data_IF_364925874095
#
_entry.id   IF_364925874095
#
_cell.length_a   1.000
_cell.length_b   1.000
_cell.length_c   1.000
_cell.angle_alpha   90.00
_cell.angle_beta   90.00
_cell.angle_gamma   90.00
#
_symmetry.space_group_name_H-M   'P 1'
#
loop_
_entity.id
_entity.type
_entity.pdbx_description
1 polymer ?
#
# COMPACT_ATOMS: atom_id res chain seq x y z
N UNK A 1 13.46 6.30 25.38
CA UNK A 1 14.39 5.14 25.68
C UNK A 1 14.57 3.55 25.42
N UNK A 2 15.32 2.49 25.17
CA UNK A 2 15.56 1.32 24.68
C UNK A 2 14.29 0.61 25.61
N UNK A 3 13.86 -0.11 25.23
CA UNK A 3 12.54 -1.11 25.54
C UNK A 3 13.59 -2.22 26.70
N UNK A 4 13.32 -1.45 28.11
CA UNK A 4 14.05 -1.99 29.07
C UNK A 4 13.26 -3.51 30.00
N UNK A 5 14.00 -4.42 30.80
CA UNK A 5 13.10 -5.54 31.07
C UNK A 5 13.27 -6.82 30.45
N UNK A 6 12.38 -7.52 30.82
CA UNK A 6 12.29 -9.14 30.12
C UNK A 6 11.99 -8.51 28.25
N UNK A 7 10.72 -7.65 27.99
CA UNK A 7 11.23 -7.55 26.27
C UNK A 7 12.51 -7.23 25.97
N UNK A 8 13.19 -6.03 26.23
CA UNK A 8 14.25 -5.53 25.91
C UNK A 8 15.71 -6.76 25.78
N UNK A 9 15.35 -7.49 26.80
CA UNK A 9 16.71 -9.24 26.59
C UNK A 9 15.84 -9.84 25.78
N UNK A 10 14.96 -9.98 25.80
CA UNK A 10 14.32 -10.80 24.57
C UNK A 10 14.48 -10.34 23.20
N UNK A 11 14.24 -8.89 23.07
CA UNK A 11 14.72 -8.13 21.43
C UNK A 11 15.39 -8.48 21.16
N UNK A 12 16.75 -8.22 22.02
CA UNK A 12 18.05 -8.62 21.93
C UNK A 12 18.62 -9.84 21.52
N UNK A 13 17.96 -10.85 22.18
CA UNK A 13 18.54 -12.41 21.96
C UNK A 13 17.79 -12.49 19.95
N UNK A 14 16.83 -12.39 20.11
CA UNK A 14 16.07 -12.27 18.71
C UNK A 14 16.21 -11.20 17.29
N UNK A 15 17.30 -10.82 17.22
CA UNK A 15 18.04 -9.81 16.97
C UNK A 15 17.24 -8.53 16.52
N UNK A 16 16.44 -7.94 17.14
CA UNK A 16 15.24 -7.24 16.42
C UNK A 16 15.13 -6.08 17.29
N UNK A 17 16.18 -5.25 18.53
CA UNK A 17 16.25 -4.28 18.91
C UNK A 17 16.38 -3.19 17.92
N UNK A 18 17.33 -2.92 16.96
CA UNK A 18 16.96 -1.73 16.06
C UNK A 18 16.20 -1.57 15.46
N UNK A 19 15.37 -2.82 15.00
CA UNK A 19 14.01 -2.46 14.25
C UNK A 19 12.73 -1.90 15.37
N UNK A 20 12.92 -2.34 16.75
CA UNK A 20 11.84 -1.86 17.74
C UNK A 20 12.22 -0.27 18.08
N UNK A 21 13.61 0.46 17.86
CA UNK A 21 14.49 1.21 17.89
C UNK A 21 13.84 2.16 16.49
N UNK A 22 14.11 1.81 15.82
CA UNK A 22 13.37 2.70 14.53
C UNK A 22 11.97 2.85 14.77
N UNK A 23 10.94 1.98 14.83
CA UNK A 23 9.62 2.05 15.41
C UNK A 23 9.31 3.17 16.36
N UNK A 24 10.26 3.54 17.54
CA UNK A 24 10.27 4.03 18.38
C UNK A 24 10.48 5.71 18.23
N UNK A 25 11.30 5.74 17.23
CA UNK A 25 11.98 6.97 16.47
C UNK A 25 11.38 7.39 15.44
N UNK A 26 10.35 6.99 14.99
CA UNK A 26 9.62 7.18 14.03
C UNK A 26 7.75 7.60 14.50
N UNK A 27 7.81 7.10 15.87
CA UNK A 27 6.31 6.98 16.29
C UNK A 27 6.36 8.52 16.77
N UNK A 28 5.11 9.23 15.78
CA UNK A 28 4.50 10.56 15.85
C UNK A 28 4.48 10.81 17.33
N UNK A 29 3.83 10.36 17.74
CA UNK A 29 3.53 10.38 19.28
C UNK A 29 4.68 10.56 20.16
N UNK A 30 5.40 9.57 20.15
CA UNK A 30 7.38 10.17 21.02
C UNK A 30 7.49 11.35 20.77
N UNK A 31 7.83 11.92 19.24
CA UNK A 31 8.19 12.81 18.77
C UNK A 31 7.25 13.77 19.32
N UNK A 32 6.47 14.13 19.72
CA UNK A 32 5.19 15.05 20.08
C UNK A 32 5.60 15.16 21.18
N UNK A 33 5.42 14.27 21.95
CA UNK A 33 5.58 13.81 23.39
C UNK A 33 7.07 14.92 23.75
N UNK A 34 8.54 14.64 23.25
CA UNK A 34 9.69 14.69 23.36
C UNK A 34 9.95 16.15 22.89
N UNK A 35 9.18 16.94 21.85
CA UNK A 35 9.26 18.05 21.26
C UNK A 35 8.54 19.29 21.84
N UNK A 36 7.28 18.65 21.90
CA UNK A 36 6.06 19.35 22.20
C UNK A 36 5.50 18.91 24.02
N UNK A 37 6.13 18.77 24.95
CA UNK A 37 5.39 18.28 26.26
C UNK A 37 4.30 19.45 26.75
N UNK A 38 4.46 20.52 26.23
CA UNK A 38 3.12 20.72 26.68
C UNK A 38 1.53 20.59 26.26
N UNK A 39 1.77 20.17 24.68
CA UNK A 39 0.95 19.97 24.05
C UNK A 39 0.44 18.91 24.30
N UNK A 40 1.25 17.65 24.44
CA UNK A 40 1.12 15.98 24.90
C UNK A 40 0.30 16.66 26.73
N UNK A 41 0.95 17.40 27.49
CA UNK A 41 -0.16 16.81 28.80
C UNK A 41 -1.38 17.91 28.62
N UNK A 42 -1.64 18.46 27.48
CA UNK A 42 -2.75 18.97 27.45
C UNK A 42 -3.63 18.12 26.47
N UNK A 43 -3.06 17.40 26.15
CA UNK A 43 -3.41 16.19 25.14
C UNK A 43 -5.18 15.42 25.13
N UNK A 44 -6.23 15.87 25.32
CA UNK A 44 -7.21 14.93 25.79
C UNK A 44 -7.40 13.73 24.83
N UNK A 45 -7.18 13.66 23.18
CA UNK A 45 -7.61 12.34 22.57
C UNK A 45 -6.47 12.50 21.77
N UNK A 46 -5.80 10.89 21.51
CA UNK A 46 -4.74 11.21 20.20
C UNK A 46 -5.41 10.39 19.27
N UNK A 47 -5.63 11.07 18.18
CA UNK A 47 -6.36 10.40 17.16
C UNK A 47 -5.51 10.56 15.53
N UNK A 48 -5.95 8.99 14.82
CA UNK A 48 -5.17 9.41 13.39
C UNK A 48 -6.03 10.49 12.62
N UNK A 49 -6.29 10.70 11.30
CA UNK A 49 -6.82 11.79 10.27
C UNK A 49 -8.01 11.18 10.58
N UNK A 50 -8.18 9.95 10.15
CA UNK A 50 -9.79 9.25 10.24
C UNK A 50 -11.11 9.59 11.65
N UNK A 51 -10.31 9.00 12.89
CA UNK A 51 -10.74 9.23 13.78
C UNK A 51 -10.71 11.29 14.25
N UNK A 52 -10.34 11.87 13.60
CA UNK A 52 -10.40 12.92 13.85
C UNK A 52 -11.40 13.47 13.10
N UNK A 53 -12.03 13.54 11.99
CA UNK A 53 -12.51 13.60 11.00
C UNK A 53 -13.62 13.32 12.03
N UNK A 54 -13.82 11.76 12.19
CA UNK A 54 -15.34 11.10 12.60
C UNK A 54 -15.85 12.14 13.63
N UNK A 55 -14.76 12.83 14.32
CA UNK A 55 -15.09 13.49 15.74
C UNK A 55 -15.71 14.56 15.51
N UNK A 56 -14.82 15.45 14.05
CA UNK A 56 -15.90 16.29 13.10
C UNK A 56 -17.06 16.52 12.89
N UNK A 57 -17.27 15.33 12.27
CA UNK A 57 -18.64 14.74 11.31
C UNK A 57 -19.39 14.23 12.92
N UNK A 58 -19.34 14.26 13.84
CA UNK A 58 -20.01 13.29 14.66
C UNK A 58 -20.22 13.61 16.05
N UNK A 59 -19.16 13.99 16.40
CA UNK A 59 -18.73 14.69 17.92
C UNK A 59 -18.17 13.39 18.81
N UNK A 60 -17.51 12.67 18.46
CA UNK A 60 -17.81 11.02 18.87
C UNK A 60 -15.79 11.05 18.84
N UNK A 61 -15.17 10.18 19.82
CA UNK A 61 -14.06 10.04 19.73
C UNK A 61 -14.29 8.56 19.69
N UNK A 62 -13.93 7.92 17.72
CA UNK A 62 -14.95 6.55 17.63
C UNK A 62 -14.05 6.57 16.45
N UNK A 63 -13.25 5.12 16.28
CA UNK A 63 -12.82 5.13 14.73
C UNK A 63 -12.92 3.61 14.49
N UNK A 64 -12.10 3.38 13.27
CA UNK A 64 -12.81 1.66 12.45
C UNK A 64 -11.26 1.23 12.95
N UNK A 65 -10.98 0.24 13.52
CA UNK A 65 -10.26 -1.17 13.66
C UNK A 65 -9.15 -1.04 12.26
N UNK A 66 -9.88 -1.02 11.28
CA UNK A 66 -9.68 -0.87 9.50
C UNK A 66 -8.37 0.64 9.58
N UNK A 67 -8.88 1.48 10.21
CA UNK A 67 -7.88 2.57 9.81
C UNK A 67 -6.85 2.98 10.71
N UNK A 68 -6.84 1.50 11.53
CA UNK A 68 -5.24 1.79 12.75
C UNK A 68 -3.99 1.33 12.25
N UNK A 69 -3.53 2.00 11.18
CA UNK A 69 -2.31 1.97 10.67
C UNK A 69 -1.31 2.82 11.07
N UNK A 70 -0.41 2.95 12.04
CA UNK A 70 0.89 3.48 12.20
C UNK A 70 2.00 2.85 13.91
N UNK A 71 2.49 3.72 14.04
CA UNK A 71 2.91 3.31 14.82
C UNK A 71 2.72 3.60 16.65
N UNK A 72 1.97 2.75 17.07
CA UNK A 72 1.35 3.19 18.63
C UNK A 72 0.64 1.84 18.89
N UNK A 73 0.74 1.34 20.12
CA UNK A 73 0.03 -0.17 20.88
C UNK A 73 -1.11 -0.53 20.52
N UNK A 74 -1.07 -0.78 19.31
CA UNK A 74 -2.14 -2.30 18.50
C UNK A 74 -2.08 -3.08 18.12
N UNK A 75 -2.50 -4.21 18.61
CA UNK A 75 -2.32 -5.71 18.63
C UNK A 75 -3.05 -5.72 16.71
N UNK A 76 -2.41 -5.72 15.89
CA UNK A 76 -2.95 -6.09 14.01
C UNK A 76 -3.43 -7.48 14.13
N UNK A 77 -3.25 -8.60 15.26
CA UNK A 77 -3.83 -9.87 15.41
C UNK A 77 -4.89 -9.93 15.97
N UNK A 78 -5.48 -9.12 16.71
CA UNK A 78 -6.57 -8.97 18.19
C UNK A 78 -7.27 -7.85 17.16
N UNK A 79 -6.85 -6.83 16.48
CA UNK A 79 -7.88 -5.98 15.91
C UNK A 79 -8.29 -5.36 16.95
N UNK A 80 -7.31 -4.79 17.98
CA UNK A 80 -7.58 -3.83 18.94
C UNK A 80 -6.62 -3.18 19.45
N UNK A 81 -6.81 -2.27 20.37
CA UNK A 81 -5.63 -1.94 21.76
C UNK A 81 -4.64 -3.24 22.11
N UNK A 82 -3.54 -2.79 22.42
CA UNK A 82 -2.89 -3.65 22.52
C UNK A 82 -3.23 -3.91 24.27
N UNK A 83 -3.00 -5.45 24.80
CA UNK A 83 -3.27 -5.51 26.53
C UNK A 83 -2.50 -5.03 27.39
N UNK A 84 -2.82 -4.47 28.15
CA UNK A 84 -1.79 -3.65 29.62
C UNK A 84 -0.75 -4.73 29.36
N UNK A 85 0.45 -4.13 29.96
CA UNK A 85 1.50 -4.68 29.42
C UNK A 85 2.23 -5.09 28.66
N UNK A 86 1.84 -5.40 27.39
CA UNK A 86 2.29 -5.49 26.08
C UNK A 86 3.37 -4.72 25.86
N UNK A 87 4.52 -4.59 25.12
CA UNK A 87 5.71 -4.12 25.20
C UNK A 87 5.44 -3.03 24.31
N UNK A 88 4.54 -3.15 23.45
CA UNK A 88 4.44 -1.55 22.42
C UNK A 88 4.06 -0.14 23.44
N UNK A 89 3.16 -0.85 24.68
CA UNK A 89 2.83 0.78 25.56
C UNK A 89 4.13 1.17 26.20
N UNK A 90 5.90 0.12 26.16
CA UNK A 90 6.68 0.75 26.54
C UNK A 90 7.50 1.53 24.95
N UNK A 91 7.11 1.07 23.99
CA UNK A 91 7.64 1.65 22.62
C UNK A 91 7.55 2.98 22.36
N UNK A 92 5.64 3.20 22.65
CA UNK A 92 5.51 4.12 22.35
C UNK A 92 3.85 4.80 24.09
N UNK A 93 4.34 5.28 24.88
CA UNK A 93 4.11 5.27 26.21
C UNK A 93 3.17 6.51 26.15
N UNK A 94 1.58 6.11 26.23
CA UNK A 94 0.73 6.56 26.37
C UNK A 94 -0.08 6.05 27.49
N UNK A 95 -1.11 7.23 27.79
CA UNK A 95 -2.72 6.39 28.50
C UNK A 95 -3.49 5.98 27.39
N UNK A 96 -3.74 4.68 27.67
CA UNK A 96 -5.44 4.14 27.43
C UNK A 96 -6.65 5.13 26.55
N UNK A 97 -6.88 5.48 27.99
CA UNK A 97 -8.42 6.60 27.77
C UNK A 97 -8.01 7.73 26.99
N UNK A 98 -6.25 7.94 26.57
CA UNK A 98 -6.48 9.01 25.04
C UNK A 98 -7.25 8.55 23.83
N UNK A 99 -6.77 7.15 23.75
CA UNK A 99 -7.25 6.54 22.31
C UNK A 99 -8.85 6.44 22.26
N UNK A 100 -9.10 6.71 21.13
CA UNK A 100 -10.61 6.24 20.48
C UNK A 100 -11.35 5.16 20.84
N UNK A 101 -12.76 5.28 20.88
CA UNK A 101 -12.84 3.80 20.96
C UNK A 101 -12.53 3.10 19.75
N UNK A 102 -12.70 1.80 19.38
CA UNK A 102 -12.68 0.99 18.27
C UNK A 102 -13.74 0.49 17.71
N UNK A 103 -13.82 0.72 16.67
CA UNK A 103 -15.26 -0.26 15.67
C UNK A 103 -14.98 -1.24 14.27
N UNK A 104 -15.41 -2.14 14.20
CA UNK A 104 -15.15 -2.56 12.84
C UNK A 104 -15.46 -1.69 12.19
N UNK A 105 -14.97 -2.48 10.62
CA UNK A 105 -15.23 -1.99 9.21
C UNK A 105 -16.63 -2.07 9.03
N UNK A 106 -17.87 -1.08 8.67
CA UNK A 106 -18.85 -1.70 8.09
C UNK A 106 -20.22 -0.64 9.50
N UNK A 107 -19.42 -0.73 11.06
CA UNK A 107 -20.25 -0.80 12.29
C UNK A 107 -20.74 0.89 11.77
N UNK A 108 -21.42 1.35 12.74
CA UNK A 108 -21.67 2.87 12.49
C UNK A 108 -20.91 3.66 13.79
N UNK A 109 -20.47 4.78 13.24
CA UNK A 109 -19.61 5.74 13.88
C UNK A 109 -20.17 6.67 14.75
N UNK A 110 -21.40 7.26 14.34
CA UNK A 110 -22.30 8.04 14.61
C UNK A 110 -22.75 8.77 13.28
N UNK A 111 -24.15 10.14 13.79
CA UNK A 111 -24.31 10.93 13.11
C UNK A 111 -23.91 11.84 12.43
N UNK A 112 -24.19 12.55 11.55
CA UNK A 112 -23.36 13.66 10.98
C UNK A 112 -24.21 14.61 11.98
N UNK A 113 -23.87 15.68 12.77
CA UNK A 113 -24.22 16.91 13.26
C UNK A 113 -24.68 17.91 12.41
N UNK A 114 -25.78 19.15 13.13
CA UNK A 114 -26.21 20.19 12.48
C UNK A 114 -24.59 21.17 12.28
N UNK A 115 -24.32 20.67 13.29
CA UNK A 115 -22.95 22.04 13.14
C UNK A 115 -22.07 21.59 12.16
N UNK A 116 -21.95 19.57 11.60
CA UNK A 116 -21.02 19.48 10.80
C UNK A 116 -21.89 19.55 9.36
N UNK A 117 -22.97 19.47 9.18
CA UNK A 117 -23.68 19.54 7.78
C UNK A 117 -24.00 21.12 7.69
N UNK A 118 -24.12 22.20 8.60
CA UNK A 118 -23.87 23.64 8.07
C UNK A 118 -22.23 23.46 7.32
N UNK A 119 -21.39 23.02 7.79
CA UNK A 119 -20.29 23.20 7.69
C UNK A 119 -19.55 22.71 5.95
N UNK A 120 -20.57 21.39 6.39
CA UNK A 120 -20.15 20.42 4.61
C UNK A 120 -21.17 20.28 3.81
N UNK A 121 -22.32 20.94 4.16
CA UNK A 121 -23.52 20.21 3.19
C UNK A 121 -24.07 18.93 3.41
N UNK A 122 -23.66 18.29 4.00
CA UNK A 122 -24.01 16.89 4.43
C UNK A 122 -25.02 16.73 5.08
N UNK A 123 -25.89 16.15 4.94
CA UNK A 123 -27.58 16.42 5.97
C UNK A 123 -27.44 15.88 7.18
N UNK A 124 -27.40 17.09 8.23
CA UNK A 124 -27.66 15.90 9.46
C UNK A 124 -28.26 14.82 9.73
N UNK A 125 -28.28 13.96 10.55
CA UNK A 125 -28.42 13.15 10.95
C UNK A 125 -28.46 11.95 10.11
N UNK A 126 -27.66 11.89 8.99
CA UNK A 126 -27.10 10.95 8.10
C UNK A 126 -26.16 9.87 8.95
N UNK A 127 -26.09 8.61 8.74
CA UNK A 127 -25.47 7.34 9.53
C UNK A 127 -24.02 8.19 8.93
N UNK A 128 -22.72 7.55 9.74
CA UNK A 128 -21.47 7.71 9.46
C UNK A 128 -20.88 6.14 9.52
N UNK A 129 -20.73 5.34 8.72
CA UNK A 129 -20.31 4.29 8.68
C UNK A 129 -18.55 3.62 8.69
N UNK A 130 -18.67 2.87 9.33
CA UNK A 130 -16.78 3.03 9.28
C UNK A 130 -15.84 2.14 8.12
N UNK A 131 -14.99 2.51 7.44
CA UNK A 131 -14.33 2.38 6.38
C UNK A 131 -13.33 1.58 7.09
N UNK A 132 -11.94 2.04 6.35
CA UNK A 132 -10.85 1.50 6.15
C UNK A 132 -9.86 2.59 5.92
N UNK A 133 -8.56 1.90 6.46
CA UNK A 133 -7.49 3.02 5.41
C UNK A 133 -7.47 2.76 3.86
N UNK A 134 -6.53 3.82 3.73
CA UNK A 134 -6.72 3.98 1.85
C UNK A 134 -6.36 2.90 0.77
N UNK A 135 -5.42 1.91 1.53
CA UNK A 135 -4.67 0.72 1.53
C UNK A 135 -5.92 -0.33 1.23
N UNK A 136 -6.87 -0.49 1.96
CA UNK A 136 -7.41 -1.88 2.88
C UNK A 136 -8.85 -1.67 1.73
N UNK A 137 -9.25 -0.01 1.27
CA UNK A 137 -10.27 0.44 0.37
C UNK A 137 -9.98 0.01 -0.57
N UNK A 138 -8.98 0.43 -1.41
CA UNK A 138 -8.09 0.02 -2.74
C UNK A 138 -8.64 -1.21 -3.19
N UNK A 139 -8.16 -2.40 -2.00
CA UNK A 139 -8.27 -3.48 -2.69
C UNK A 139 -9.50 -4.36 -2.80
N UNK A 140 -10.01 -3.73 -1.37
CA UNK A 140 -11.90 -3.87 -1.98
C UNK A 140 -12.58 -2.87 -2.79
N UNK A 141 -12.13 -2.27 -3.29
CA UNK A 141 -12.70 -1.17 -4.49
C UNK A 141 -12.24 -2.14 -5.63
N UNK A 142 -10.70 -2.71 -5.71
CA UNK A 142 -9.93 -3.46 -7.05
C UNK A 142 -11.38 -4.72 -7.14
N UNK A 143 -11.76 -4.93 -5.95
CA UNK A 143 -12.54 -6.30 -5.66
C UNK A 143 -12.20 -7.62 -5.74
N UNK A 144 -10.21 -7.13 -4.88
CA UNK A 144 -9.73 -8.18 -4.62
C UNK A 144 -10.53 -8.61 -2.64
N UNK A 145 -11.52 -9.75 -2.90
CA UNK A 145 -12.13 -10.21 -1.69
C UNK A 145 -11.57 -11.79 -1.26
N UNK A 146 -10.60 -12.01 -2.25
CA UNK A 146 -10.20 -13.62 -2.32
C UNK A 146 -8.41 -13.76 -2.14
N UNK A 147 -7.87 -14.79 -1.27
CA UNK A 147 -6.24 -14.54 -1.69
C UNK A 147 -5.74 -14.86 -2.90
N UNK A 148 -6.61 -14.93 -3.79
CA UNK A 148 -6.01 -15.61 -4.91
C UNK A 148 -5.92 -14.36 -6.40
N UNK A 149 -6.25 -13.31 -5.65
CA UNK A 149 -6.60 -12.23 -6.33
C UNK A 149 -5.50 -11.07 -5.49
N UNK A 150 -4.44 -11.03 -6.78
CA UNK A 150 -3.74 -9.21 -5.93
C UNK A 150 -4.03 -8.09 -6.56
N UNK A 151 -3.87 -7.39 -5.90
CA UNK A 151 -4.22 -6.06 -5.68
C UNK A 151 -2.79 -5.37 -5.79
N UNK A 152 -2.68 -5.41 -7.23
CA UNK A 152 -1.61 -3.77 -7.28
C UNK A 152 -1.67 -2.46 -7.11
N UNK A 153 -0.70 -1.90 -6.29
CA UNK A 153 -1.28 -0.27 -6.17
C UNK A 153 -0.37 0.75 -7.00
N UNK A 154 -0.20 1.40 -8.12
CA UNK A 154 0.49 1.98 -9.03
C UNK A 154 0.66 2.77 -8.34
N UNK A 155 0.65 3.68 -7.42
CA UNK A 155 1.10 5.01 -6.67
C UNK A 155 2.39 5.04 -6.44
N UNK A 156 2.66 6.55 -5.64
CA UNK A 156 3.42 7.06 -5.34
C UNK A 156 4.79 5.75 -4.54
N UNK A 157 4.10 4.85 -3.39
CA UNK A 157 4.48 3.77 -3.38
C UNK A 157 3.92 2.85 -4.17
N UNK A 158 4.92 1.51 -4.53
CA UNK A 158 4.11 0.41 -5.09
C UNK A 158 4.19 -0.48 -4.28
N UNK A 159 2.38 -1.20 -4.13
CA UNK A 159 2.62 -2.20 -3.18
C UNK A 159 1.34 -3.36 -3.73
N UNK A 160 1.84 -4.88 -3.62
CA UNK A 160 1.04 -5.83 -3.37
C UNK A 160 0.21 -6.52 -2.42
N UNK A 161 -0.61 -6.37 -2.74
CA UNK A 161 -2.04 -6.68 -1.44
C UNK A 161 -2.32 -8.09 -1.36
N UNK A 162 -3.53 -8.85 -0.46
CA UNK A 162 -4.07 -9.85 -0.69
C UNK A 162 -4.82 -9.79 0.49
N UNK A 163 -6.10 -10.41 0.12
CA UNK A 163 -7.30 -10.39 1.21
C UNK A 163 -6.99 -11.74 1.79
N UNK A 164 -6.39 -11.91 3.08
CA UNK A 164 -7.33 -13.10 3.80
C UNK A 164 -7.89 -13.26 5.64
N UNK A 165 -8.62 -14.24 5.65
CA UNK A 165 -9.01 -14.33 6.71
C UNK A 165 -8.13 -14.76 8.03
N UNK A 166 -7.09 -15.11 8.02
CA UNK A 166 -5.85 -15.41 8.47
C UNK A 166 -4.97 -14.54 8.84
N UNK A 167 -4.48 -14.31 9.81
CA UNK A 167 -2.97 -13.47 10.28
C UNK A 167 -1.90 -13.86 9.87
N UNK A 168 -1.18 -13.69 8.66
CA UNK A 168 0.07 -14.17 7.79
C UNK A 168 0.92 -12.77 7.98
N UNK A 169 2.14 -12.80 8.46
CA UNK A 169 3.32 -12.08 8.38
C UNK A 169 4.10 -12.17 7.14
N UNK A 170 3.76 -11.70 5.91
CA UNK A 170 4.47 -11.73 4.80
C UNK A 170 6.20 -12.11 4.68
N UNK A 171 6.56 -10.77 5.56
CA UNK A 171 7.61 -10.53 6.13
C UNK A 171 7.90 -10.48 7.63
N UNK A 172 9.08 -11.31 8.18
CA UNK A 172 8.50 -11.53 9.89
C UNK A 172 8.96 -10.79 10.65
N UNK A 173 8.01 -10.33 11.53
CA UNK A 173 7.60 -9.27 12.13
C UNK A 173 7.28 -7.98 11.73
N UNK A 174 6.63 -7.81 10.46
CA UNK A 174 6.03 -6.75 9.76
C UNK A 174 4.48 -7.97 9.73
N UNK A 175 3.76 -7.14 10.34
CA UNK A 175 2.23 -7.31 11.08
C UNK A 175 1.61 -7.21 9.27
N UNK A 176 0.39 -7.78 8.66
CA UNK A 176 -0.13 -7.69 8.04
C UNK A 176 -1.49 -6.51 8.64
N UNK A 177 -2.11 -5.44 7.68
CA UNK A 177 -2.80 -4.73 8.25
C UNK A 177 -4.67 -5.57 8.12
N UNK A 178 -5.04 -4.73 9.23
CA UNK A 178 -6.49 -4.98 8.79
C UNK A 178 -7.42 -4.90 7.84
N UNK A 179 -7.96 -5.86 7.25
CA UNK A 179 -8.86 -5.51 5.87
C UNK A 179 -10.14 -4.51 5.98
N UNK A 180 -10.44 -3.75 5.05
CA UNK A 180 -11.77 -3.31 5.11
C UNK A 180 -12.63 -4.11 5.02
N UNK A 181 -12.49 -5.63 5.14
CA UNK A 181 -13.22 -6.62 5.43
C UNK A 181 -13.45 -7.11 6.83
N UNK A 182 -14.59 -6.84 7.79
CA UNK A 182 -14.42 -7.32 9.33
C UNK A 182 -13.23 -8.55 9.59
N UNK A 183 -13.01 -8.26 10.69
CA UNK A 183 -12.19 -9.78 10.73
C UNK A 183 -11.00 -10.47 9.91
N UNK A 184 -11.11 -9.99 8.67
CA UNK A 184 -9.94 -10.14 7.67
C UNK A 184 -8.64 -9.25 7.97
N UNK A 185 -7.55 -9.80 6.71
CA UNK A 185 -5.99 -8.70 7.31
C UNK A 185 -5.86 -9.00 5.56
N UNK A 186 -5.00 -7.37 5.35
CA UNK A 186 -4.05 -7.54 4.21
C UNK A 186 -2.99 -7.74 4.08
N UNK A 187 -2.18 -8.75 3.67
CA UNK A 187 -0.89 -9.33 3.39
C UNK A 187 -0.24 -8.04 2.66
N UNK A 188 0.26 -7.25 2.91
CA UNK A 188 0.88 -6.11 2.17
C UNK A 188 2.54 -5.78 1.76
N UNK A 189 2.89 -6.44 1.01
CA UNK A 189 4.51 -5.92 0.70
C UNK A 189 4.33 -4.76 -0.48
N UNK A 190 5.51 -3.73 -0.03
CA UNK A 190 5.54 -2.52 -0.38
C UNK A 190 7.03 -1.98 -0.99
N UNK A 191 6.79 -1.07 -2.38
CA UNK A 191 7.99 -0.72 -2.64
C UNK A 191 7.88 0.98 -2.41
N UNK A 192 8.82 1.07 -1.65
CA UNK A 192 8.46 2.47 -0.86
C UNK A 192 8.67 3.78 -1.58
N UNK A 193 9.42 3.68 -2.73
CA UNK A 193 9.47 4.46 -4.17
C UNK A 193 8.58 4.14 -5.18
N UNK A 194 7.89 3.51 -5.56
CA UNK A 194 7.18 2.69 -6.48
C UNK A 194 7.01 3.44 -7.93
N UNK A 195 5.88 4.27 -7.77
CA UNK A 195 5.55 4.81 -9.57
C UNK A 195 5.95 6.52 -9.31
N UNK A 196 6.38 6.94 -8.11
CA UNK A 196 7.47 8.14 -7.76
C UNK A 196 8.41 8.08 -8.83
N UNK A 197 9.56 6.73 -9.12
CA UNK A 197 10.05 6.87 -10.15
C UNK A 197 9.94 7.61 -11.76
N UNK A 198 8.54 6.93 -11.82
CA UNK A 198 7.54 7.48 -13.23
C UNK A 198 7.90 9.62 -13.07
N UNK A 199 7.74 9.95 -11.73
CA UNK A 199 7.40 11.62 -11.77
C UNK A 199 9.17 11.77 -11.61
N UNK A 200 10.26 10.98 -11.26
CA UNK A 200 11.39 11.24 -10.64
C UNK A 200 12.45 11.24 -12.17
N UNK A 201 11.63 10.31 -13.10
CA UNK A 201 11.93 10.41 -14.70
C UNK A 201 11.12 11.19 -15.52
N UNK A 202 10.26 11.67 -15.55
CA UNK A 202 9.76 13.37 -15.84
C UNK A 202 10.38 13.99 -15.70
N UNK A 203 11.25 14.76 -14.31
CA UNK A 203 11.41 15.57 -13.83
C UNK A 203 12.83 15.70 -14.39
N UNK A 204 13.70 14.45 -14.46
CA UNK A 204 14.82 14.44 -14.97
C UNK A 204 15.30 14.14 -16.42
N UNK A 205 14.33 13.42 -17.17
CA UNK A 205 14.54 13.14 -18.51
C UNK A 205 13.29 13.88 -19.40
N UNK A 206 12.23 13.81 -19.19
CA UNK A 206 10.61 13.92 -19.86
C UNK A 206 10.76 15.35 -20.27
N UNK A 207 11.70 16.20 -20.50
CA UNK A 207 11.42 17.78 -20.75
C UNK A 207 10.88 17.53 -22.47
N UNK A 208 11.15 17.04 -23.23
CA UNK A 208 10.10 16.55 -24.58
C UNK A 208 9.09 16.05 -24.22
N UNK A 209 8.85 15.53 -22.98
CA UNK A 209 6.95 15.35 -23.40
C UNK A 209 6.13 16.17 -22.38
N UNK A 210 7.27 17.07 -21.71
CA UNK A 210 6.10 17.39 -20.83
C UNK A 210 5.97 19.18 -21.47
N UNK A 211 6.74 19.42 -22.62
CA UNK A 211 6.43 20.38 -23.49
C UNK A 211 5.31 20.23 -24.75
N UNK A 212 5.66 18.85 -25.13
CA UNK A 212 4.76 17.99 -25.93
C UNK A 212 3.14 18.24 -25.36
N UNK A 213 3.09 17.83 -23.93
CA UNK A 213 1.81 17.84 -23.45
C UNK A 213 1.45 18.77 -22.94
N UNK A 214 2.07 20.03 -22.49
CA UNK A 214 1.49 21.04 -22.54
C UNK A 214 0.80 21.59 -23.37
N UNK A 215 1.68 21.70 -24.88
CA UNK A 215 0.85 22.17 -26.11
C UNK A 215 -0.40 21.54 -26.54
N UNK A 216 -0.42 20.21 -26.02
CA UNK A 216 -1.64 19.38 -26.45
C UNK A 216 -2.80 19.43 -25.34
N UNK A 217 -2.53 19.85 -24.28
CA UNK A 217 -3.42 20.11 -23.37
C UNK A 217 -3.64 18.71 -22.41
N UNK A 218 -2.67 17.52 -22.39
CA UNK A 218 -2.67 16.26 -21.48
C UNK A 218 -1.76 16.02 -20.35
N UNK A 219 -1.63 15.34 -19.97
CA UNK A 219 -0.60 14.96 -18.96
C UNK A 219 0.44 14.29 -19.94
N UNK A 220 1.68 14.83 -19.08
CA UNK A 220 2.81 14.34 -19.94
C UNK A 220 2.74 12.21 -19.66
N UNK A 221 2.71 11.87 -19.16
CA UNK A 221 2.02 10.78 -18.87
C UNK A 221 2.11 9.17 -19.87
N UNK A 222 0.99 10.60 -20.37
CA UNK A 222 0.17 9.40 -21.33
C UNK A 222 0.98 9.20 -22.93
N UNK A 223 2.39 10.41 -22.68
CA UNK A 223 3.32 10.20 -23.96
C UNK A 223 4.26 9.27 -23.39
N UNK A 224 4.40 8.63 -22.56
CA UNK A 224 5.42 7.92 -22.03
C UNK A 224 4.87 5.96 -22.30
N UNK A 225 3.83 5.77 -22.85
CA UNK A 225 3.92 4.88 -23.55
C UNK A 225 4.40 4.53 -24.50
N UNK A 226 4.82 5.43 -25.56
CA UNK A 226 5.38 5.60 -26.64
C UNK A 226 7.36 5.04 -26.75
N UNK A 227 7.77 5.99 -25.15
CA UNK A 227 9.16 4.98 -24.90
C UNK A 227 9.14 3.86 -24.69
N UNK A 228 7.72 3.20 -23.79
CA UNK A 228 7.90 1.80 -23.67
C UNK A 228 7.77 1.43 -24.96
N UNK A 229 6.77 1.30 -25.80
CA UNK A 229 6.88 0.60 -27.16
C UNK A 229 7.99 0.83 -27.98
N UNK A 230 8.65 1.70 -28.09
CA UNK A 230 9.85 1.90 -28.73
C UNK A 230 11.01 1.10 -28.59
N UNK A 231 10.95 -0.03 -27.54
CA UNK A 231 12.36 -0.56 -26.80
C UNK A 231 11.76 -1.65 -26.27
N UNK A 232 12.32 -2.88 -26.88
CA UNK A 232 12.06 -4.57 -27.01
C UNK A 232 12.00 -4.66 -25.17
N UNK A 233 10.80 -5.86 -25.18
CA UNK A 233 11.10 -6.34 -23.42
C UNK A 233 12.37 -7.01 -23.18
N UNK A 234 12.59 -6.26 -21.64
CA UNK A 234 13.98 -6.91 -21.31
C UNK A 234 14.88 -5.25 -21.07
N UNK A 235 14.71 -4.08 -22.14
CA UNK A 235 15.51 -3.15 -21.99
C UNK A 235 16.84 -3.55 -22.90
N UNK A 236 16.98 -4.41 -23.99
CA UNK A 236 18.49 -4.53 -24.28
C UNK A 236 19.05 -5.30 -23.22
N UNK A 237 18.82 -5.72 -22.26
CA UNK A 237 19.65 -6.18 -20.86
C UNK A 237 19.81 -4.76 -19.96
N UNK A 238 19.32 -4.08 -19.87
CA UNK A 238 19.23 -2.96 -18.78
C UNK A 238 17.90 -3.57 -17.76
N UNK A 239 19.02 -3.56 -16.90
CA UNK A 239 17.93 -4.01 -15.63
C UNK A 239 17.95 -3.27 -14.26
N UNK A 240 17.13 -2.33 -13.61
CA UNK A 240 16.84 -1.76 -12.54
C UNK A 240 16.43 -2.43 -11.36
N UNK A 241 17.01 -2.39 -10.22
CA UNK A 241 16.58 -2.57 -8.93
C UNK A 241 15.58 -1.25 -8.48
N UNK A 242 14.43 -1.09 -8.11
CA UNK A 242 13.65 0.04 -7.39
C UNK A 242 13.76 0.25 -5.89
N UNK A 243 14.77 -0.41 -5.52
CA UNK A 243 14.70 0.37 -4.09
C UNK A 243 15.83 1.78 -3.71
N UNK A 244 15.06 2.86 -4.52
CA UNK A 244 15.54 4.14 -3.99
C UNK A 244 15.35 4.65 -2.40
N UNK A 245 14.61 4.20 -1.91
CA UNK A 245 14.18 4.08 -0.81
C UNK A 245 14.55 2.90 0.32
N UNK A 246 15.19 2.63 1.55
CA UNK A 246 15.78 1.98 2.08
C UNK A 246 14.21 1.48 2.61
N UNK A 247 14.17 0.21 3.33
CA UNK A 247 12.87 -0.58 3.81
C UNK A 247 13.52 -1.52 5.33
N UNK A 248 12.20 -1.67 5.74
CA UNK A 248 12.73 -2.10 7.12
C UNK A 248 13.19 -3.45 7.14
N UNK A 249 13.07 -4.20 6.73
CA UNK A 249 13.52 -5.83 6.58
C UNK A 249 13.66 -6.49 5.16
N UNK A 250 12.40 -5.66 4.50
CA UNK A 250 12.87 -6.51 2.60
C UNK A 250 11.92 -4.80 1.82
N UNK A 251 12.73 -4.45 1.33
CA UNK A 251 14.41 -4.16 1.22
C UNK A 251 14.84 -3.99 2.87
N UNK A 252 16.00 -4.27 3.24
CA UNK A 252 16.29 -3.85 4.48
C UNK A 252 16.92 -2.67 4.33
N UNK A 253 17.41 -1.73 5.33
CA UNK A 253 17.93 -0.55 5.85
C UNK A 253 19.45 -0.36 4.81
N UNK A 254 19.81 -1.09 4.27
CA UNK A 254 21.31 -0.97 3.69
C UNK A 254 21.24 -0.76 1.99
N UNK A 255 19.64 -1.07 1.63
CA UNK A 255 19.01 -1.16 0.10
C UNK A 255 19.43 -0.12 -0.62
N UNK A 256 19.69 0.15 -1.75
CA UNK A 256 19.86 1.21 -3.20
C UNK A 256 19.46 1.18 -3.93
N UNK A 257 18.71 1.88 -4.67
CA UNK A 257 18.69 1.64 -6.18
C UNK A 257 19.61 1.16 -7.11
N UNK A 258 19.08 0.63 -7.97
CA UNK A 258 20.51 0.28 -8.93
C UNK A 258 20.46 0.26 -10.63
N UNK A 259 20.72 0.63 -11.30
CA UNK A 259 20.94 -0.24 -12.97
C UNK A 259 21.67 -0.75 -13.59
N UNK A 260 22.06 -1.56 -13.98
CA UNK A 260 23.32 -2.28 -14.53
C UNK A 260 23.23 -2.92 -15.93
N UNK A 261 23.58 -2.75 -16.68
CA UNK A 261 24.13 -3.23 -18.34
C UNK A 261 23.62 -2.54 -18.89
N UNK A 262 24.25 -0.86 -18.82
CA UNK A 262 24.65 0.15 -19.65
C UNK A 262 25.63 0.00 -20.88
N UNK A 263 25.12 0.10 -22.28
CA UNK A 263 26.17 -0.08 -23.59
C UNK A 263 25.77 1.24 -24.06
N UNK A 264 26.38 1.47 -25.15
CA UNK A 264 26.05 2.47 -26.50
C UNK A 264 24.84 2.66 -26.97
N UNK A 265 23.75 1.64 -26.86
CA UNK A 265 23.13 1.17 -27.70
C UNK A 265 21.72 1.97 -26.58
N UNK A 266 22.05 2.03 -25.44
CA UNK A 266 20.93 2.44 -24.44
C UNK A 266 20.23 3.97 -24.34
N UNK A 267 19.25 4.39 -24.82
CA UNK A 267 19.01 5.39 -24.68
C UNK A 267 18.16 5.92 -23.11
N UNK A 268 17.47 6.80 -23.00
CA UNK A 268 16.07 7.48 -22.08
C UNK A 268 15.03 6.32 -22.17
N UNK A 269 14.84 6.10 -23.22
CA UNK A 269 13.55 5.29 -23.69
C UNK A 269 13.97 4.08 -22.58
N UNK A 270 15.09 3.00 -22.87
CA UNK A 270 15.21 1.79 -21.97
C UNK A 270 15.13 2.07 -20.80
N UNK A 271 16.07 3.23 -20.20
CA UNK A 271 15.80 3.57 -19.13
C UNK A 271 14.62 4.16 -18.45
N UNK A 272 13.53 4.36 -19.20
CA UNK A 272 12.14 4.45 -18.50
C UNK A 272 11.69 3.27 -18.12
N UNK A 273 11.87 2.30 -19.89
CA UNK A 273 11.35 0.81 -19.61
C UNK A 273 11.86 0.33 -18.50
N UNK A 274 12.94 0.30 -18.40
CA UNK A 274 13.46 -0.46 -17.44
C UNK A 274 13.26 -0.53 -15.93
N UNK A 275 12.96 1.20 -15.47
CA UNK A 275 12.01 1.73 -14.37
C UNK A 275 10.93 0.58 -14.26
N UNK A 276 9.95 0.97 -15.29
CA UNK A 276 8.59 -0.14 -15.13
C UNK A 276 8.76 -1.45 -14.97
N UNK A 277 10.04 -2.39 -15.92
CA UNK A 277 10.18 -3.47 -15.61
C UNK A 277 10.86 -3.75 -14.15
N UNK A 278 11.57 -2.78 -13.55
CA UNK A 278 12.51 -3.21 -12.09
C UNK A 278 11.16 -3.40 -11.11
N UNK A 279 10.24 -2.36 -11.81
CA UNK A 279 8.90 -2.24 -10.73
C UNK A 279 8.08 -3.51 -10.50
N UNK A 280 7.90 -3.95 -11.74
CA UNK A 280 6.93 -5.20 -11.63
C UNK A 280 7.81 -6.22 -11.28
N UNK A 281 9.28 -6.46 -11.46
CA UNK A 281 9.97 -7.51 -10.69
C UNK A 281 10.15 -7.67 -9.30
N UNK A 282 9.95 -6.17 -9.12
CA UNK A 282 10.43 -6.51 -7.38
C UNK A 282 8.53 -6.97 -6.69
N UNK A 283 7.77 -6.33 -7.56
CA UNK A 283 6.27 -6.84 -7.04
C UNK A 283 5.95 -8.05 -7.41
N UNK A 284 6.68 -8.83 -8.26
CA UNK A 284 6.71 -10.17 -8.87
C UNK A 284 6.77 -11.11 -7.54
N UNK A 285 8.77 -10.39 -7.29
CA UNK A 285 9.28 -10.81 -5.80
C UNK A 285 8.16 -11.01 -4.67
N UNK A 286 7.51 -9.95 -4.45
CA UNK A 286 6.60 -9.87 -3.20
C UNK A 286 5.41 -10.54 -3.64
N UNK A 287 5.22 -10.89 -4.97
CA UNK A 287 3.90 -11.99 -5.15
C UNK A 287 4.73 -13.36 -4.55
N UNK A 288 5.67 -13.60 -4.90
CA UNK A 288 6.15 -14.72 -4.70
C UNK A 288 6.59 -15.05 -3.03
N UNK A 289 6.83 -14.12 -2.45
CA UNK A 289 6.99 -14.39 -0.82
C UNK A 289 5.62 -14.21 0.13
N UNK A 290 4.60 -13.86 -0.36
CA UNK A 290 3.30 -13.88 -0.30
C UNK A 290 2.25 -14.89 -0.65
N UNK A 291 2.66 -15.84 -2.14
CA UNK A 291 2.58 -17.17 -2.14
C UNK A 291 2.97 -18.24 -1.47
N UNK A 292 3.83 -18.01 -1.12
CA UNK A 292 5.03 -19.19 -0.34
C UNK A 292 4.26 -18.86 1.27
N UNK A 293 4.07 -17.74 1.77
CA UNK A 293 3.61 -17.58 3.10
C UNK A 293 2.48 -17.83 3.42
N UNK A 294 1.30 -17.19 2.47
CA UNK A 294 -0.03 -17.82 2.65
C UNK A 294 -0.55 -19.18 2.38
N UNK A 295 0.50 -19.80 1.57
CA UNK A 295 0.01 -21.13 0.82
C UNK A 295 -1.38 -21.01 0.02
N UNK A 296 -0.95 -19.86 -0.92
CA UNK A 296 -2.51 -19.33 -1.34
C UNK A 296 -1.70 -18.77 -2.56
N UNK A 297 -1.70 -19.75 -4.31
CA UNK A 297 -1.39 -18.87 -5.31
C UNK A 297 -2.31 -17.72 -5.77
N UNK A 298 -0.88 -16.51 -6.61
CA UNK A 298 -1.77 -15.81 -6.85
C UNK A 298 -2.07 -15.72 -8.32
N UNK A 299 -3.32 -15.70 -8.60
CA UNK A 299 -3.50 -16.39 -10.19
C UNK A 299 -4.06 -15.13 -10.89
N UNK A 300 -4.63 -14.07 -10.24
CA UNK A 300 -4.91 -12.97 -11.06
C UNK A 300 -4.90 -11.35 -10.65
N UNK A 301 -4.67 -10.71 -11.45
CA UNK A 301 -4.16 -9.16 -11.18
C UNK A 301 -4.92 -8.42 -11.17
N UNK A 302 -5.34 -7.56 -9.90
CA UNK A 302 -6.61 -6.12 -10.30
C UNK A 302 -5.14 -5.28 -9.73
N UNK A 303 -4.98 -3.77 -10.85
CA UNK A 303 -4.15 -2.60 -10.85
C UNK A 303 -4.72 -1.37 -10.77
N UNK A 304 -4.65 -0.98 -9.21
CA UNK A 304 -5.40 0.31 -9.34
C UNK A 304 -4.30 1.13 -9.27
N UNK A 305 -4.37 2.55 -8.94
CA UNK A 305 -4.00 3.92 -8.70
C UNK A 305 -3.32 4.53 -9.96
N UNK A 306 -2.81 5.53 -9.91
CA UNK A 306 -2.87 6.26 -11.11
C UNK A 306 -1.83 5.93 -12.09
N UNK A 307 -0.94 5.04 -11.98
CA UNK A 307 0.30 4.20 -13.11
C UNK A 307 -0.64 3.50 -13.72
N UNK A 308 -1.68 2.66 -13.14
CA UNK A 308 -2.98 1.66 -14.02
C UNK A 308 -3.61 2.05 -15.09
N UNK A 309 -3.36 3.87 -15.25
CA UNK A 309 -3.91 4.19 -16.66
C UNK A 309 -2.92 4.12 -18.01
N UNK A 310 -1.93 3.78 -17.70
CA UNK A 310 -1.07 3.54 -18.66
C UNK A 310 -1.37 1.82 -19.19
N UNK A 311 -1.19 1.72 -20.51
CA UNK A 311 -1.96 0.26 -21.35
C UNK A 311 -0.28 -0.81 -21.37
N UNK A 312 0.87 0.44 -21.87
CA UNK A 312 1.68 -0.43 -21.70
C UNK A 312 2.98 -0.69 -20.32
N UNK A 313 2.16 -0.17 -19.41
CA UNK A 313 2.88 -0.74 -17.52
C UNK A 313 1.99 -1.47 -17.45
N UNK A 314 0.26 -2.30 -17.77
CA UNK A 314 -0.21 -3.10 -17.71
C UNK A 314 -0.02 -4.41 -18.13
N UNK A 315 0.77 -4.07 -19.84
CA UNK A 315 0.99 -5.41 -20.32
C UNK A 315 1.95 -5.80 -19.91
N UNK A 316 3.04 -4.84 -19.80
CA UNK A 316 4.55 -5.38 -19.05
C UNK A 316 4.02 -6.40 -17.70
N UNK A 317 3.18 -5.20 -16.70
CA UNK A 317 2.89 -6.34 -16.14
C UNK A 317 2.43 -8.00 -16.02
N UNK A 318 1.46 -7.63 -17.21
CA UNK A 318 0.88 -9.53 -17.23
C UNK A 318 2.35 -10.05 -17.45
N UNK A 319 2.92 -9.42 -18.56
CA UNK A 319 3.97 -10.16 -18.97
C UNK A 319 4.99 -10.89 -17.88
N UNK A 320 5.54 -9.81 -16.94
CA UNK A 320 6.36 -9.89 -15.94
C UNK A 320 6.11 -11.12 -15.11
N UNK A 321 4.48 -11.24 -14.64
CA UNK A 321 4.04 -12.06 -13.65
C UNK A 321 3.41 -13.39 -14.41
N UNK A 322 3.45 -13.56 -15.83
CA UNK A 322 3.10 -14.31 -16.51
C UNK A 322 1.54 -14.74 -15.65
N UNK A 323 0.76 -13.75 -15.55
CA UNK A 323 -0.76 -13.52 -15.04
C UNK A 323 -1.59 -12.33 -15.90
N UNK A 324 -3.20 -12.57 -15.87
CA UNK A 324 -3.92 -11.97 -16.54
C UNK A 324 -3.82 -10.35 -15.81
N UNK A 325 -3.47 -9.66 -16.32
CA UNK A 325 -3.59 -8.02 -15.61
C UNK A 325 -4.98 -7.26 -15.67
N UNK A 326 -5.92 -6.74 -14.60
CA UNK A 326 -7.02 -6.35 -15.22
C UNK A 326 -7.00 -4.62 -14.20
N UNK A 327 -7.23 -3.96 -14.82
CA UNK A 327 -7.44 -2.11 -14.38
C UNK A 327 -9.27 -1.91 -13.84
N UNK A 328 -9.33 -1.92 -12.76
CA UNK A 328 -10.65 -1.71 -12.16
C UNK A 328 -11.57 -0.34 -13.47
N UNK A 329 -12.56 -0.52 -13.28
CA UNK A 329 -13.08 0.44 -14.27
C UNK A 329 -13.40 2.05 -13.79
N UNK A 330 -13.10 2.43 -12.54
CA UNK A 330 -12.76 3.32 -11.87
C UNK A 330 -11.07 3.20 -11.39
N UNK A 331 -10.46 4.61 -11.67
CA UNK A 331 -8.97 4.13 -11.12
C UNK A 331 -9.15 4.20 -9.74
N UNK A 332 -9.67 5.51 -9.36
CA UNK A 332 -10.29 6.08 -7.52
C UNK A 332 -11.00 4.75 -6.92
N UNK A 333 -9.92 3.66 -7.06
CA UNK A 333 -10.56 2.42 -6.04
C UNK A 333 -10.96 2.69 -4.43
N UNK A 334 -10.04 3.66 -4.06
CA UNK A 334 -10.14 3.97 -2.90
C UNK A 334 -11.74 4.16 -2.23
N UNK A 335 -11.97 5.48 -2.75
CA UNK A 335 -13.14 6.07 -2.43
C UNK A 335 -14.47 4.79 -3.29
N UNK A 336 -14.49 4.09 -3.99
CA UNK A 336 -15.28 3.22 -4.53
C UNK A 336 -15.13 1.95 -3.46
N UNK A 337 -13.79 1.40 -2.56
CA UNK A 337 -14.51 0.51 -1.85
C UNK A 337 -15.14 1.22 -0.38
N UNK A 338 -14.51 2.50 0.11
CA UNK A 338 -15.32 3.06 1.36
C UNK A 338 -16.31 3.14 1.02
N UNK A 339 -17.15 3.27 -0.32
CA UNK A 339 -18.55 3.08 -0.86
C UNK A 339 -18.94 2.02 -0.80
N UNK A 340 -18.39 0.79 -1.20
CA UNK A 340 -18.59 -0.43 -0.77
C UNK A 340 -19.10 -0.62 0.73
N UNK A 341 -17.83 -0.24 1.47
CA UNK A 341 -18.29 -0.82 2.94
C UNK A 341 -19.28 0.44 3.84
N UNK A 342 -19.83 2.15 3.13
CA UNK A 342 -20.86 2.45 3.43
C UNK A 342 -21.90 1.58 3.06
N UNK A 343 -22.17 0.86 1.81
CA UNK A 343 -23.47 0.07 1.25
C UNK A 343 -23.67 -1.12 2.51
N UNK A 344 -22.33 -1.36 2.53
CA UNK A 344 -22.69 -3.12 3.32
C UNK A 344 -23.61 -2.54 4.56
N UNK A 345 -22.70 -1.38 5.70
CA UNK A 345 -22.99 -1.12 6.58
C UNK A 345 -24.35 -0.34 7.40
N UNK A 346 -24.80 0.25 5.44
CA UNK A 346 -26.37 0.85 5.49
C UNK A 346 -27.19 -0.19 5.41
N UNK A 347 -26.75 -1.60 4.74
CA UNK A 347 -27.66 -2.62 4.53
C UNK A 347 -28.69 -2.47 3.29
N UNK A 348 -27.57 -2.07 2.79
CA UNK A 348 -28.03 -1.36 1.01
C UNK A 348 -27.90 -3.01 0.52
N UNK A 349 -26.48 -3.80 0.33
CA UNK A 349 -26.23 -4.85 0.54
C UNK A 349 -25.98 -5.50 1.70
N UNK A 350 -26.53 -6.96 0.88
CA UNK A 350 -26.68 -8.13 1.79
C UNK A 350 -24.82 -8.80 2.52
N UNK A 351 -23.99 -8.26 1.83
CA UNK A 351 -22.56 -8.69 1.99
C UNK A 351 -21.50 -8.03 1.18
N UNK A 352 -20.47 -8.37 1.33
CA UNK A 352 -19.18 -7.50 0.55
C UNK A 352 -19.51 -8.45 -1.05
N UNK A 353 -19.82 -9.54 -0.98
CA UNK A 353 -19.35 -10.18 -2.39
C UNK A 353 -20.84 -9.69 -3.19
N UNK A 354 -22.00 -9.14 -2.99
CA UNK A 354 -22.72 -8.84 -3.81
C UNK A 354 -22.78 -7.08 -3.86
N UNK A 355 -22.41 -6.57 -2.64
CA UNK A 355 -21.59 -5.45 -3.15
C UNK A 355 -20.91 -4.83 -3.99
N UNK A 356 -19.85 -5.83 -3.95
CA UNK A 356 -18.71 -5.80 -5.18
C UNK A 356 -18.40 -6.43 -6.17
N UNK A 357 -20.12 -7.43 -6.74
CA UNK A 357 -20.31 -7.84 -7.87
C UNK A 357 -21.21 -6.41 -8.59
N UNK A 358 -22.03 -5.68 -7.75
CA UNK A 358 -23.24 -4.48 -8.05
C UNK A 358 -22.24 -3.26 -8.38
N UNK A 359 -21.45 -2.98 -7.72
CA UNK A 359 -20.43 -1.34 -7.42
C UNK A 359 -19.16 -1.53 -8.35
N UNK A 360 -19.03 -2.31 -8.30
CA UNK A 360 -17.17 -2.81 -8.77
C UNK A 360 -17.57 -3.50 -10.69
N UNK A 361 -16.37 -3.02 -11.61
CA UNK A 361 -16.78 -3.86 -12.77
C UNK A 361 -14.63 -3.42 -13.40
N UNK A 362 -14.48 -4.71 -13.79
CA UNK A 362 -13.15 -5.20 -14.56
C UNK A 362 -13.61 -3.92 -15.66
N UNK A 363 -12.35 -3.10 -16.26
CA UNK A 363 -12.41 -2.49 -17.39
C UNK A 363 -11.08 -3.50 -18.13
N UNK A 364 -10.38 -2.74 -18.30
CA UNK A 364 -9.28 -3.43 -19.74
C UNK A 364 -8.40 -4.59 -18.67
N UNK A 365 -8.64 -5.49 -19.31
CA UNK A 365 -7.67 -6.94 -18.97
C UNK A 365 -6.43 -7.09 -20.46
N UNK A 366 -4.96 -7.59 -19.73
CA UNK A 366 -3.83 -7.41 -20.61
C UNK A 366 -3.53 -9.29 -20.05
N UNK A 367 -3.49 -9.93 -20.70
CA UNK A 367 -3.30 -11.13 -20.95
C UNK A 367 -2.00 -11.58 -21.20
N UNK A 368 -0.90 -12.39 -20.69
CA UNK A 368 0.63 -12.63 -20.85
C UNK A 368 0.61 -13.23 -22.27
N UNK A 369 1.95 -12.67 -22.48
CA UNK A 369 2.30 -13.02 -23.88
C UNK A 369 3.11 -14.19 -23.18
N UNK A 370 3.10 -15.17 -23.87
CA UNK A 370 3.83 -16.42 -23.41
C UNK A 370 5.58 -16.30 -23.47
N UNK A 371 5.84 -15.92 -25.27
CA UNK A 371 7.44 -15.70 -25.44
C UNK A 371 7.79 -14.25 -24.64
N UNK A 372 7.41 -13.18 -24.32
CA UNK A 372 8.13 -11.98 -23.94
C UNK A 372 7.66 -12.66 -22.60
N UNK A 373 7.15 -13.61 -21.39
CA UNK A 373 7.38 -13.90 -20.14
C UNK A 373 8.37 -14.59 -20.32
N UNK A 374 9.03 -15.25 -21.31
CA UNK A 374 9.82 -16.31 -21.21
C UNK A 374 11.32 -15.67 -21.07
N UNK A 375 11.27 -14.46 -21.80
CA UNK A 375 12.70 -13.39 -21.66
C UNK A 375 12.78 -12.44 -20.54
N UNK A 376 11.28 -12.21 -19.89
CA UNK A 376 11.43 -11.63 -18.60
C UNK A 376 11.73 -12.70 -17.70
N UNK A 377 11.69 -14.32 -17.61
CA UNK A 377 12.08 -15.06 -16.96
C UNK A 377 13.54 -15.18 -16.67
N UNK A 378 14.16 -14.91 -18.07
CA UNK A 378 16.03 -15.33 -18.13
C UNK A 378 16.18 -14.23 -17.03
N UNK A 379 15.80 -12.68 -17.11
CA UNK A 379 16.03 -11.39 -16.94
C UNK A 379 15.67 -11.78 -15.47
N UNK A 380 14.49 -11.90 -14.75
CA UNK A 380 14.25 -11.79 -13.99
C UNK A 380 14.97 -13.04 -12.25
N UNK A 381 15.38 -14.28 -13.22
CA UNK A 381 16.27 -15.46 -12.25
C UNK A 381 17.82 -15.55 -12.74
N UNK A 382 18.28 -14.66 -14.06
CA UNK A 382 19.15 -14.68 -14.36
C UNK A 382 20.15 -13.55 -13.80
N UNK A 383 19.25 -12.38 -13.89
CA UNK A 383 19.87 -11.40 -13.44
C UNK A 383 19.65 -10.37 -12.18
N UNK A 384 18.12 -10.16 -12.22
CA UNK A 384 17.48 -9.32 -11.30
C UNK A 384 17.17 -9.92 -9.68
N UNK A 385 16.90 -11.20 -9.62
CA UNK A 385 17.37 -11.88 -8.18
C UNK A 385 18.95 -12.22 -7.37
N UNK A 386 19.33 -11.79 -8.28
CA UNK A 386 20.84 -11.90 -7.60
C UNK A 386 21.32 -10.61 -7.37
N UNK A 387 20.72 -9.05 -7.77
CA UNK A 387 21.37 -8.08 -7.47
C UNK A 387 21.41 -7.71 -6.27
N UNK A 388 20.41 -7.83 -5.73
CA UNK A 388 20.14 -7.64 -4.11
C UNK A 388 21.61 -7.97 -2.93
N UNK A 389 21.34 -9.16 -3.44
CA UNK A 389 22.79 -9.86 -2.84
C UNK A 389 24.43 -9.44 -2.83
N UNK A 390 24.20 -8.72 -4.34
CA UNK A 390 25.60 -8.81 -5.05
C UNK A 390 25.81 -6.95 -4.39
N UNK A 391 24.73 -5.94 -4.30
CA UNK A 391 25.21 -4.84 -3.87
C UNK A 391 25.05 -4.88 -2.26
N UNK A 392 24.93 -5.44 -1.42
CA UNK A 392 25.13 -5.29 0.33
C UNK A 392 26.45 -5.30 0.16
#
# INVERSE_FOLDING_TARGET
KPIGGLWGAAFKLIGVSETVAYLQAEAEANWIRTHQPEIWRATHKYLLLSGFLTHRLTGRFVDSVASQVGYFPFDYKAQNWSKPHDWKWQAVPMDADILPELVQATDYLGEITPQASTATGIPAGLPLIASAADKATEVLGAGCLDPHLGCLSYGSTATLNTTHKKYIEVIPLIPPYPSAIPGAYNLEVQIYRGYWMVSWFKNQFGLREQKLANEQGIEAEELFDDLVNAVPPGSDGLVLQPYWSPGLRFPGPEARGAVIGFSDAHTRAHLYRAILEGLAYALREASEKTNKRSRVAITELRVAGGGSQSDAALQLTADIFGLPASRPHIYEASGLGAAVNAAVGAGIHQDFASAVHSMTRLGKTFEPNTQVHARYNELYFGVYKRMYKQLE
#
